data_IF_433575086980
#
_entry.id   IF_433575086980
#
_cell.length_a   1.000
_cell.length_b   1.000
_cell.length_c   1.000
_cell.angle_alpha   90.00
_cell.angle_beta   90.00
_cell.angle_gamma   90.00
#
_symmetry.space_group_name_H-M   'P 1'
#
loop_
_entity.id
_entity.type
_entity.pdbx_description
1 polymer ?
#
# COMPACT_ATOMS: atom_id res chain seq x y z
N UNK A 1 -10.36 19.83 14.85
CA UNK A 1 -9.32 19.79 13.64
C UNK A 1 -10.00 19.07 12.57
N UNK A 2 -10.00 20.24 11.48
CA UNK A 2 -9.85 19.69 9.98
C UNK A 2 -9.78 18.67 9.67
N UNK A 3 -10.18 17.23 9.22
CA UNK A 3 -9.99 15.61 9.20
C UNK A 3 -9.86 15.84 7.74
N UNK A 4 -8.89 16.55 7.60
CA UNK A 4 -8.38 16.89 6.13
C UNK A 4 -7.68 15.32 6.09
N UNK A 5 -8.47 14.21 4.92
CA UNK A 5 -7.28 12.93 4.79
C UNK A 5 -6.19 13.81 3.28
N UNK A 6 -5.29 12.73 3.34
CA UNK A 6 -4.42 13.37 2.87
C UNK A 6 -3.94 13.38 1.14
N UNK A 7 -4.40 14.27 0.70
CA UNK A 7 -4.01 14.77 -1.16
C UNK A 7 -3.35 13.41 -1.73
N UNK A 8 -2.30 12.82 -0.66
CA UNK A 8 -1.25 12.13 -1.72
C UNK A 8 -2.47 10.46 -1.19
N UNK A 9 -3.19 10.71 0.00
CA UNK A 9 -3.72 8.99 -0.15
C UNK A 9 -5.02 9.31 -1.29
N UNK A 10 -6.15 10.06 -1.69
CA UNK A 10 -7.04 10.30 -2.26
C UNK A 10 -6.43 10.15 -3.75
N UNK A 11 -5.37 11.01 -4.25
CA UNK A 11 -4.48 10.43 -5.54
C UNK A 11 -4.23 8.67 -5.54
N UNK A 12 -3.75 8.53 -4.50
CA UNK A 12 -3.33 6.49 -4.84
C UNK A 12 -4.87 5.98 -4.41
N UNK A 13 -5.52 6.51 -4.25
CA UNK A 13 -7.29 6.01 -4.26
C UNK A 13 -7.72 6.27 -5.63
N UNK A 14 -7.21 7.45 -5.99
CA UNK A 14 -8.30 7.52 -7.05
C UNK A 14 -7.18 6.82 -8.40
N UNK A 15 -6.26 6.77 -8.56
CA UNK A 15 -5.07 6.17 -9.51
C UNK A 15 -5.85 4.66 -9.64
N UNK A 16 -5.58 4.10 -8.27
CA UNK A 16 -6.15 2.43 -8.07
C UNK A 16 -7.40 2.37 -8.70
N UNK A 17 -8.37 3.01 -8.39
CA UNK A 17 -10.15 3.27 -8.73
C UNK A 17 -9.75 2.75 -10.27
N UNK A 18 -8.73 4.04 -10.80
CA UNK A 18 -8.73 4.30 -12.34
C UNK A 18 -8.21 3.07 -12.82
N UNK A 19 -7.23 2.39 -12.71
CA UNK A 19 -6.73 1.02 -12.76
C UNK A 19 -7.94 -0.15 -12.55
N UNK A 20 -8.76 -0.12 -11.46
CA UNK A 20 -9.43 -1.00 -11.33
C UNK A 20 -10.55 -0.97 -12.24
N UNK A 21 -11.20 0.33 -12.98
CA UNK A 21 -11.89 0.51 -13.67
C UNK A 21 -11.34 0.40 -15.18
N UNK A 22 -10.48 0.08 -15.70
CA UNK A 22 -9.32 -0.12 -16.83
C UNK A 22 -9.64 -1.54 -16.86
N UNK A 23 -9.23 -2.12 -15.79
CA UNK A 23 -9.38 -3.73 -15.62
C UNK A 23 -10.40 -4.19 -16.01
N UNK A 24 -11.42 -3.62 -15.38
CA UNK A 24 -13.40 -4.44 -15.85
C UNK A 24 -13.58 -3.71 -17.33
N UNK A 25 -12.87 -3.35 -18.23
CA UNK A 25 -13.16 -2.73 -19.37
C UNK A 25 -11.93 -3.39 -20.50
N UNK A 26 -11.29 -4.24 -19.75
CA UNK A 26 -10.23 -5.81 -20.78
C UNK A 26 -9.35 -4.90 -20.62
N UNK A 27 -8.89 -3.64 -20.53
CA UNK A 27 -7.62 -3.03 -20.84
C UNK A 27 -6.34 -3.33 -19.72
N UNK A 28 -6.10 -4.34 -19.85
CA UNK A 28 -4.83 -4.95 -18.94
C UNK A 28 -3.57 -4.40 -19.18
N UNK A 29 -2.92 -3.15 -18.90
CA UNK A 29 -1.36 -2.93 -18.90
C UNK A 29 -0.71 -3.77 -17.94
N UNK A 30 0.11 -4.48 -18.32
CA UNK A 30 0.86 -5.32 -17.21
C UNK A 30 1.84 -4.66 -16.12
N UNK A 31 2.03 -3.13 -17.20
CA UNK A 31 3.25 -2.76 -15.64
C UNK A 31 2.59 -1.68 -14.94
N UNK A 32 1.86 -1.42 -15.17
CA UNK A 32 0.75 -0.50 -14.30
C UNK A 32 0.23 -1.51 -13.51
N UNK A 33 -0.33 -2.37 -13.36
CA UNK A 33 -1.84 -3.61 -12.76
C UNK A 33 -0.69 -4.69 -11.66
N UNK A 34 0.38 -4.39 -12.59
CA UNK A 34 1.55 -5.75 -11.68
C UNK A 34 2.56 -5.12 -10.76
N UNK A 35 3.47 -3.88 -11.15
CA UNK A 35 4.58 -2.73 -10.46
C UNK A 35 3.44 -2.01 -9.30
N UNK A 36 2.89 -1.23 -10.58
CA UNK A 36 2.61 0.03 -10.04
C UNK A 36 1.43 -0.09 -8.61
N UNK A 37 0.80 -1.18 -8.75
CA UNK A 37 -0.39 -1.50 -7.22
C UNK A 37 0.51 -1.24 -6.24
N UNK A 38 1.73 -2.66 -6.62
CA UNK A 38 2.35 -3.33 -5.56
C UNK A 38 3.00 -2.15 -4.73
N UNK A 39 3.43 -1.32 -5.54
CA UNK A 39 4.36 -0.19 -5.28
C UNK A 39 3.93 0.67 -4.04
N UNK A 40 2.43 1.19 -4.44
CA UNK A 40 1.82 1.85 -3.43
C UNK A 40 1.32 1.34 -2.39
N UNK A 41 1.02 -0.34 -2.46
CA UNK A 41 -0.03 -0.72 -0.95
C UNK A 41 1.09 -1.09 -0.13
N UNK A 42 1.75 -0.81 0.28
CA UNK A 42 2.49 -0.68 1.68
C UNK A 42 2.16 0.79 2.08
N UNK A 43 2.84 2.15 1.82
CA UNK A 43 2.73 3.12 1.92
C UNK A 43 1.13 3.72 2.16
N UNK A 44 0.01 2.96 1.34
CA UNK A 44 -1.15 3.04 1.31
C UNK A 44 -1.66 2.85 2.72
N UNK A 45 -1.20 1.27 2.99
CA UNK A 45 -1.56 0.89 3.88
C UNK A 45 -1.10 1.25 5.70
N UNK A 46 -0.02 1.95 5.21
CA UNK A 46 0.64 2.48 7.06
C UNK A 46 -0.26 3.82 6.79
N UNK A 47 -0.12 4.67 6.23
CA UNK A 47 -1.00 5.60 5.97
C UNK A 47 -2.65 5.48 6.33
N UNK A 48 -3.46 4.33 6.04
CA UNK A 48 -4.91 4.22 6.75
C UNK A 48 -4.57 3.68 7.97
N UNK A 49 -4.14 2.76 8.87
CA UNK A 49 -3.81 2.72 9.79
C UNK A 49 -3.30 3.54 10.53
N UNK A 50 -2.60 4.82 10.44
CA UNK A 50 -1.99 5.66 10.91
C UNK A 50 -3.50 7.01 11.40
N UNK A 51 -3.93 7.01 9.62
CA UNK A 51 -5.33 7.48 9.42
C UNK A 51 -6.37 7.21 10.94
N UNK A 52 -6.77 5.29 10.61
CA UNK A 52 -7.89 5.17 11.21
C UNK A 52 -7.31 5.24 13.24
N UNK A 53 -5.98 4.99 13.28
CA UNK A 53 -5.78 5.04 15.08
C UNK A 53 -5.67 6.54 15.50
N UNK A 54 -5.55 7.57 14.73
CA UNK A 54 -5.28 9.25 15.42
C UNK A 54 -7.11 9.39 15.10
N UNK A 55 -7.31 9.05 13.70
CA UNK A 55 -9.16 9.75 13.73
C UNK A 55 -10.23 9.23 14.18
N UNK A 56 -10.10 7.67 14.24
CA UNK A 56 -11.28 7.03 14.40
C UNK A 56 -11.00 6.67 16.14
N UNK A 57 -10.01 5.88 16.26
CA UNK A 57 -9.24 5.42 17.50
C UNK A 57 -9.10 6.23 18.90
N UNK A 58 -8.85 8.01 18.09
CA UNK A 58 -8.34 8.92 18.75
C UNK A 58 -6.92 8.26 19.81
N UNK A 59 -6.31 7.69 19.49
CA UNK A 59 -4.34 7.54 19.79
C UNK A 59 -4.13 8.23 19.14
N UNK A 60 -2.56 9.21 19.84
CA UNK A 60 -1.56 9.71 18.81
C UNK A 60 -0.65 8.61 18.98
N UNK A 61 -0.79 7.83 17.23
CA UNK A 61 0.34 6.94 17.20
C UNK A 61 0.71 7.04 15.53
N UNK A 62 2.30 6.81 15.27
CA UNK A 62 2.99 7.06 14.22
C UNK A 62 3.35 5.65 13.70
N UNK A 63 3.40 5.66 12.45
CA UNK A 63 4.14 4.17 12.09
C UNK A 63 5.89 4.50 12.15
N UNK A 64 6.01 3.49 13.00
CA UNK A 64 7.42 3.08 13.02
C UNK A 64 8.20 2.49 12.31
N UNK A 65 9.88 2.38 12.08
CA UNK A 65 10.04 1.35 11.14
C UNK A 65 10.16 0.33 11.32
N UNK A 66 9.63 -0.06 12.51
CA UNK A 66 9.46 -1.74 12.85
C UNK A 66 7.80 -2.24 12.26
N UNK A 67 7.13 -1.14 12.38
CA UNK A 67 5.92 -1.25 11.40
C UNK A 67 5.77 -1.43 10.50
N UNK A 68 6.32 -0.27 9.62
CA UNK A 68 6.19 -0.33 8.17
C UNK A 68 7.45 -2.05 7.55
N UNK A 69 8.24 -2.79 8.45
CA UNK A 69 8.66 -3.67 7.80
C UNK A 69 7.93 -4.99 8.46
N UNK A 70 7.17 -5.01 9.24
CA UNK A 70 6.09 -5.96 9.65
C UNK A 70 5.11 -5.47 8.78
N UNK A 71 4.49 -4.60 8.33
CA UNK A 71 3.39 -4.83 7.23
C UNK A 71 4.37 -5.25 5.70
N UNK A 72 4.84 -5.00 5.36
CA UNK A 72 6.00 -5.33 4.29
C UNK A 72 5.66 -7.07 4.29
N UNK A 73 6.05 -7.48 5.53
CA UNK A 73 6.14 -9.30 5.56
C UNK A 73 5.13 -9.28 5.87
N UNK A 74 4.21 -9.05 6.28
CA UNK A 74 2.59 -9.38 6.25
C UNK A 74 2.10 -9.12 4.89
N UNK A 75 1.87 -7.94 4.55
CA UNK A 75 1.08 -8.11 2.79
C UNK A 75 1.77 -8.67 1.57
N UNK A 76 3.37 -8.78 1.82
CA UNK A 76 3.82 -9.94 1.31
C UNK A 76 3.46 -11.40 1.19
N UNK A 77 3.22 -11.88 2.67
CA UNK A 77 2.80 -13.06 2.98
C UNK A 77 1.20 -13.61 2.48
N UNK A 78 0.78 -12.31 3.00
CA UNK A 78 -0.74 -12.23 2.31
C UNK A 78 -1.09 -12.21 1.04
N UNK A 79 -0.51 -11.49 0.28
CA UNK A 79 -0.74 -11.53 -1.11
C UNK A 79 0.34 -12.47 -2.17
N UNK A 80 1.47 -12.97 -1.88
CA UNK A 80 2.21 -14.10 -2.87
C UNK A 80 2.10 -15.33 -1.94
N UNK A 81 1.23 -15.52 -0.64
CA UNK A 81 1.14 -17.31 -0.26
C UNK A 81 -0.51 -17.29 -0.03
N UNK A 82 -0.80 -16.55 0.56
CA UNK A 82 -2.37 -16.20 0.56
C UNK A 82 -3.26 -16.05 -0.31
N UNK A 83 -3.16 -15.38 -1.04
CA UNK A 83 -3.94 -15.08 -2.32
C UNK A 83 -3.91 -15.96 -3.18
N UNK A 84 -2.59 -16.60 -3.81
CA UNK A 84 -2.85 -17.62 -4.73
C UNK A 84 -3.20 -18.97 -4.28
N UNK A 85 -2.77 -19.08 -3.19
CA UNK A 85 -3.84 -20.71 -2.36
C UNK A 85 -5.38 -21.10 -2.75
N UNK A 86 -5.45 -19.26 -2.32
CA UNK A 86 -7.32 -19.08 -2.28
C UNK A 86 -7.75 -18.75 -3.84
N UNK A 87 -7.04 -18.74 -5.10
CA UNK A 87 -7.08 -18.09 -5.98
C UNK A 87 -6.11 -18.19 -7.24
N UNK A 88 -6.68 -19.28 -8.49
CA UNK A 88 -5.28 -18.82 -9.15
C UNK A 88 -5.32 -17.75 -10.61
N UNK A 89 -6.03 -16.78 -9.95
CA UNK A 89 -5.93 -15.45 -10.47
C UNK A 89 -4.79 -15.01 -10.14
N UNK A 90 -4.16 -15.01 -8.85
CA UNK A 90 -3.08 -14.37 -8.16
C UNK A 90 -1.59 -15.35 -8.77
N UNK A 91 -0.83 -14.70 -9.36
CA UNK A 91 0.44 -14.99 -9.45
C UNK A 91 1.79 -14.75 -8.08
N UNK A 92 2.22 -15.57 -7.42
CA UNK A 92 3.06 -15.48 -6.36
C UNK A 92 4.17 -14.75 -7.14
N UNK A 93 4.84 -13.92 -7.21
CA UNK A 93 6.09 -13.27 -8.03
C UNK A 93 7.12 -12.40 -6.61
N UNK A 94 8.19 -12.96 -6.59
CA UNK A 94 8.65 -12.24 -5.88
C UNK A 94 9.20 -11.30 -5.92
N UNK A 95 8.98 -10.49 -7.00
CA UNK A 95 9.22 -9.23 -7.91
C UNK A 95 8.69 -8.21 -6.63
N UNK A 96 7.32 -8.93 -6.59
CA UNK A 96 5.67 -7.90 -6.08
C UNK A 96 6.52 -7.96 -4.23
N UNK A 97 6.85 -8.70 -4.09
CA UNK A 97 7.65 -8.51 -2.56
C UNK A 97 8.79 -7.26 -2.22
N UNK A 98 9.80 -7.36 -3.32
CA UNK A 98 10.87 -6.36 -3.77
C UNK A 98 9.41 -4.70 -3.67
N UNK A 99 8.51 -4.75 -4.21
CA UNK A 99 7.52 -3.56 -4.86
C UNK A 99 7.28 -3.41 -3.55
N UNK A 100 6.59 -3.64 -2.70
CA UNK A 100 6.30 -3.98 -1.29
C UNK A 100 7.45 -2.95 -0.72
N UNK A 101 8.68 -3.88 -0.20
CA UNK A 101 9.78 -3.17 0.53
C UNK A 101 9.79 -1.92 -0.10
N UNK A 102 10.17 -1.55 -1.43
CA UNK A 102 10.36 -0.46 -2.41
C UNK A 102 9.56 0.88 -1.39
N UNK A 103 8.28 0.70 -1.66
CA UNK A 103 7.11 1.34 -1.28
C UNK A 103 7.10 1.62 0.06
N UNK A 104 7.20 0.82 1.09
CA UNK A 104 7.28 1.23 2.63
C UNK A 104 8.72 1.91 2.57
N UNK A 105 9.85 1.26 2.06
CA UNK A 105 11.04 2.12 2.46
C UNK A 105 10.89 4.05 2.03
N UNK A 106 10.04 4.14 1.02
CA UNK A 106 10.00 5.34 0.06
C UNK A 106 9.18 5.93 0.89
N UNK A 107 7.94 5.54 2.11
CA UNK A 107 7.13 6.06 3.14
C UNK A 107 7.57 6.30 4.14
N UNK A 108 8.64 5.33 4.40
CA UNK A 108 9.52 5.90 5.28
C UNK A 108 10.38 6.96 5.76
N UNK A 109 10.98 7.07 4.15
CA UNK A 109 12.23 8.31 4.29
C UNK A 109 11.22 9.68 3.64
N UNK A 110 9.86 9.32 3.23
CA UNK A 110 9.31 10.83 3.25
C UNK A 110 8.13 11.00 4.43
N UNK A 111 7.59 10.27 4.85
CA UNK A 111 7.15 10.46 6.35
C UNK A 111 7.52 10.66 7.71
N UNK A 112 8.72 9.58 7.67
CA UNK A 112 9.06 9.40 9.03
C UNK A 112 10.75 10.30 8.71
N UNK A 113 11.31 10.25 8.15
CA UNK A 113 12.71 10.63 8.01
C UNK A 113 13.03 12.15 8.07
N UNK A 114 12.59 12.52 6.57
CA UNK A 114 12.25 13.76 6.41
C UNK A 114 11.08 15.09 7.69
N UNK A 115 11.13 14.91 8.19
CA UNK A 115 10.53 15.17 9.44
C UNK A 115 11.46 15.54 11.34
N UNK A 116 12.43 15.31 10.46
CA UNK A 116 13.79 15.72 11.57
C UNK A 116 15.01 16.89 10.93
#
# INVERSE_FOLDING_TARGET
MKKKISCWFLLGLSVWAAILLLRKNGIYIPVINDYFTDFITVPMYCYLIEYIMNNIMGYHWKPDLKFVLTSVVYLSFLFEVICPGLSKVFTGDIIDVLAYFVGGMIYYLLRIKVIY
#
